data_IF_572103516350
#
_entry.id   IF_572103516350
#
_cell.length_a   1.000
_cell.length_b   1.000
_cell.length_c   1.000
_cell.angle_alpha   90.00
_cell.angle_beta   90.00
_cell.angle_gamma   90.00
#
_symmetry.space_group_name_H-M   'P 1'
#
loop_
_entity.id
_entity.type
_entity.pdbx_description
1 polymer ?
#
# COMPACT_ATOMS: atom_id res chain seq x y z
N UNK A 1 -5.76 7.16 -13.13
CA UNK A 1 -4.99 6.28 -13.62
C UNK A 1 -5.77 4.42 -12.83
N UNK A 2 -6.55 3.72 -13.23
CA UNK A 2 -7.12 2.81 -12.49
C UNK A 2 -5.77 2.39 -11.59
N UNK A 3 -6.28 1.49 -10.77
CA UNK A 3 -5.43 0.43 -9.64
C UNK A 3 -5.94 -0.82 -10.63
N UNK A 4 -4.55 -1.05 -11.47
CA UNK A 4 -4.31 -2.27 -11.86
C UNK A 4 -3.49 -3.91 -10.80
N UNK A 5 -4.61 -5.02 -11.61
CA UNK A 5 -3.92 -6.03 -10.99
C UNK A 5 -2.93 -6.03 -10.30
N UNK A 6 -1.94 -6.15 -11.44
CA UNK A 6 -0.28 -5.62 -11.33
C UNK A 6 0.30 -5.03 -10.00
N UNK A 7 -0.28 -3.98 -9.96
CA UNK A 7 -0.22 -2.55 -9.31
C UNK A 7 -0.72 -2.98 -7.60
N UNK A 8 -1.68 -3.86 -7.54
CA UNK A 8 -2.63 -4.69 -6.74
C UNK A 8 -1.99 -5.59 -6.18
N UNK A 9 -1.49 -6.42 -7.01
CA UNK A 9 -0.04 -7.96 -6.27
C UNK A 9 0.94 -6.94 -5.78
N UNK A 10 1.63 -6.19 -6.66
CA UNK A 10 2.84 -5.26 -5.82
C UNK A 10 2.54 -4.83 -4.21
N UNK A 11 1.25 -4.11 -4.09
CA UNK A 11 1.14 -3.40 -2.72
C UNK A 11 1.16 -4.45 -1.94
N UNK A 12 0.30 -5.65 -2.76
CA UNK A 12 0.37 -6.12 -1.17
C UNK A 12 1.37 -7.68 -0.64
N UNK A 13 2.43 -7.84 -1.94
CA UNK A 13 3.49 -7.79 -1.69
C UNK A 13 4.57 -7.26 -0.77
N UNK A 14 4.09 -5.79 -0.34
CA UNK A 14 4.76 -4.61 -0.15
C UNK A 14 4.21 -4.34 1.61
N UNK A 15 3.42 -5.17 1.77
CA UNK A 15 2.01 -5.20 2.93
C UNK A 15 2.77 -6.51 3.85
N UNK A 16 2.80 -7.44 2.89
CA UNK A 16 3.46 -8.92 3.46
C UNK A 16 4.97 -8.39 3.81
N UNK A 17 5.79 -8.76 2.90
CA UNK A 17 7.21 -7.35 3.69
C UNK A 17 7.26 -6.93 4.84
N UNK A 18 6.42 -5.56 4.37
CA UNK A 18 6.53 -4.64 6.53
C UNK A 18 5.94 -4.87 7.13
N UNK A 19 5.24 -6.34 7.35
CA UNK A 19 3.93 -6.74 8.09
C UNK A 19 5.60 -8.37 8.73
N UNK A 20 6.34 -8.61 8.05
CA UNK A 20 7.73 -9.64 8.14
C UNK A 20 6.61 -10.62 7.69
N UNK A 21 5.83 -10.55 7.22
CA UNK A 21 4.68 -12.17 6.86
C UNK A 21 3.71 -12.04 7.78
N UNK A 22 3.16 -11.45 8.66
CA UNK A 22 2.33 -11.46 9.21
C UNK A 22 0.61 -11.43 8.70
N UNK A 23 0.69 -10.75 7.72
CA UNK A 23 -0.45 -10.29 6.62
C UNK A 23 -0.43 -11.27 5.34
N UNK A 24 -0.75 -11.84 4.65
CA UNK A 24 -0.27 -12.54 3.65
C UNK A 24 -0.53 -12.21 2.29
N UNK A 25 -0.51 -12.48 1.40
CA UNK A 25 -0.33 -12.11 0.13
C UNK A 25 -1.61 -12.65 0.02
N UNK A 26 -2.22 -13.59 -0.32
CA UNK A 26 -2.85 -14.74 -0.69
C UNK A 26 -4.66 -13.96 0.37
N UNK A 27 -4.42 -13.57 1.41
CA UNK A 27 -5.42 -13.17 2.04
C UNK A 27 -5.75 -11.95 1.69
N UNK A 28 -4.51 -10.82 1.26
CA UNK A 28 -4.62 -9.74 0.59
C UNK A 28 -5.44 -9.62 -0.35
N UNK A 29 -5.10 -10.63 -1.03
CA UNK A 29 -5.58 -10.38 -2.43
C UNK A 29 -7.24 -11.52 -2.63
N UNK A 30 -7.60 -12.12 -1.38
CA UNK A 30 -8.71 -12.54 -1.60
C UNK A 30 -10.14 -11.56 -0.86
N UNK A 31 -9.32 -10.74 -0.86
CA UNK A 31 -10.25 -8.69 -0.32
C UNK A 31 -10.79 -8.70 0.93
N UNK A 32 -9.79 -9.84 2.44
CA UNK A 32 -9.53 -9.47 3.62
C UNK A 32 -9.34 -7.79 4.09
N UNK A 33 -10.43 -7.55 5.39
CA UNK A 33 -9.89 -5.94 5.88
C UNK A 33 -8.50 -5.71 6.19
N UNK A 34 -7.61 -5.32 6.01
CA UNK A 34 -6.28 -5.48 6.15
C UNK A 34 -5.83 -5.33 7.78
N UNK A 35 -6.85 -4.27 8.55
CA UNK A 35 -7.02 -4.61 10.17
C UNK A 35 -7.56 -5.66 10.29
N UNK A 36 -8.15 -6.27 9.67
CA UNK A 36 -8.76 -8.05 10.26
C UNK A 36 -7.59 -9.00 10.06
N UNK A 37 -6.71 -8.79 9.46
CA UNK A 37 -5.62 -9.50 8.55
C UNK A 37 -4.59 -9.32 9.59
N UNK A 38 -4.38 -8.02 10.75
CA UNK A 38 -3.11 -8.13 11.69
C UNK A 38 -2.76 -6.87 11.71
N UNK A 39 -3.41 -6.04 10.44
CA UNK A 39 -2.26 -5.21 10.24
C UNK A 39 -2.76 -4.14 11.99
N UNK A 40 -1.65 -3.54 12.71
CA UNK A 40 -1.70 -2.62 13.78
C UNK A 40 -0.87 -1.41 12.99
N UNK A 41 -0.83 -0.81 14.26
CA UNK A 41 -0.66 0.76 13.80
C UNK A 41 0.90 0.74 13.68
N UNK A 42 1.88 -0.26 13.79
CA UNK A 42 3.35 -0.62 13.99
C UNK A 42 3.25 -0.95 12.52
N UNK A 43 2.92 -1.91 12.28
CA UNK A 43 2.50 -2.49 10.58
C UNK A 43 2.35 -1.13 9.92
N UNK A 44 1.34 -0.52 10.15
CA UNK A 44 1.10 0.61 9.76
C UNK A 44 2.42 1.41 9.54
N UNK A 45 3.01 2.10 9.82
CA UNK A 45 4.23 2.84 10.33
C UNK A 45 5.33 2.44 9.66
N UNK A 46 5.36 0.76 9.29
CA UNK A 46 6.25 0.20 8.63
C UNK A 46 6.29 -0.22 6.96
N UNK A 47 4.77 0.03 7.00
CA UNK A 47 4.16 0.11 5.95
C UNK A 47 4.22 1.52 4.54
N UNK A 48 4.27 2.82 5.78
CA UNK A 48 4.92 3.96 5.02
C UNK A 48 6.07 3.69 4.98
N UNK A 49 7.38 4.05 6.14
CA UNK A 49 8.45 3.63 5.14
C UNK A 49 8.86 2.86 4.26
N UNK A 50 8.33 1.16 3.94
CA UNK A 50 8.53 0.33 3.02
C UNK A 50 7.89 1.33 1.27
N UNK A 51 6.65 1.57 1.73
CA UNK A 51 6.07 2.58 0.51
C UNK A 51 6.82 3.57 -0.16
N UNK A 52 7.29 4.69 0.76
CA UNK A 52 8.29 5.65 0.73
C UNK A 52 9.65 5.17 0.31
N UNK A 53 10.35 4.55 0.54
CA UNK A 53 11.51 3.34 0.64
C UNK A 53 11.48 3.74 -1.21
N UNK A 54 10.00 2.58 -1.53
CA UNK A 54 10.18 1.59 -2.70
C UNK A 54 9.85 2.48 -3.93
N UNK A 55 9.55 3.46 -3.40
CA UNK A 55 8.41 4.51 -4.62
C UNK A 55 8.64 5.96 -4.59
N UNK A 56 9.83 6.24 -3.68
CA UNK A 56 10.15 7.33 -3.35
C UNK A 56 9.22 8.76 -3.11
N UNK A 57 8.23 8.34 -2.79
CA UNK A 57 6.47 8.88 -2.54
C UNK A 57 6.90 9.39 -0.79
N UNK A 58 6.07 10.17 -0.47
CA UNK A 58 5.42 10.32 0.34
C UNK A 58 4.07 10.03 0.93
N UNK A 59 3.74 9.27 2.09
CA UNK A 59 2.19 8.49 2.29
C UNK A 59 2.11 8.99 3.28
N UNK A 60 1.05 9.74 3.98
CA UNK A 60 -0.01 9.53 4.75
C UNK A 60 -0.88 8.50 5.13
N UNK A 61 -0.62 7.81 6.24
CA UNK A 61 -1.77 6.59 6.23
C UNK A 61 -2.43 6.55 6.78
N UNK A 62 -1.71 7.87 8.33
CA UNK A 62 -2.56 7.99 9.39
C UNK A 62 -3.67 9.13 9.47
N UNK A 63 -3.38 10.15 8.37
CA UNK A 63 -4.30 10.48 8.32
C UNK A 63 -5.89 10.32 8.60
N UNK A 64 -6.08 11.42 9.08
CA UNK A 64 -8.18 11.00 9.53
C UNK A 64 -8.89 11.48 7.68
N UNK A 65 -9.63 10.10 7.92
CA UNK A 65 -10.52 10.25 6.32
C UNK A 65 -9.95 9.47 5.19
N UNK A 66 -8.44 8.96 5.36
CA UNK A 66 -8.23 8.06 4.46
C UNK A 66 -8.05 6.53 5.13
N UNK A 67 -9.12 6.05 4.63
CA UNK A 67 -9.71 4.67 4.91
C UNK A 67 -8.94 3.81 4.16
N UNK A 68 -8.09 2.89 5.21
CA UNK A 68 -7.47 1.55 4.82
C UNK A 68 -7.42 0.58 5.53
N UNK A 69 -9.11 0.12 4.79
CA UNK A 69 -9.55 -1.46 5.05
C UNK A 69 -8.83 -2.00 4.07
N UNK A 70 -9.05 -1.84 2.62
CA UNK A 70 -9.13 -3.23 2.01
C UNK A 70 -7.52 -2.47 1.11
N UNK A 71 -6.85 -3.24 0.15
CA UNK A 71 -5.98 -3.66 -0.56
C UNK A 71 -6.21 -2.80 -1.83
N UNK A 72 -7.42 -2.30 -2.37
CA UNK A 72 -7.89 -1.82 -3.28
C UNK A 72 -7.39 -0.03 -2.52
N UNK A 73 -7.91 0.23 -1.71
CA UNK A 73 -7.60 1.47 -1.04
C UNK A 73 -6.12 2.08 -0.91
N UNK A 74 -5.38 1.23 -0.49
CA UNK A 74 -4.15 1.56 -0.53
C UNK A 74 -3.33 1.29 -2.17
N UNK A 75 -3.89 0.10 -2.19
CA UNK A 75 -3.42 0.49 -4.27
C UNK A 75 -3.54 2.02 -4.64
N UNK A 76 -4.95 2.53 -4.77
CA UNK A 76 -5.22 3.37 -5.28
C UNK A 76 -4.26 4.69 -4.44
N UNK A 77 -4.06 4.71 -3.28
CA UNK A 77 -3.40 5.73 -2.65
C UNK A 77 -2.01 5.67 -3.42
N UNK A 78 -1.21 4.65 -3.26
CA UNK A 78 0.03 4.45 -4.14
C UNK A 78 -0.12 4.96 -5.66
N UNK A 79 -1.30 4.76 -6.06
CA UNK A 79 -1.32 5.25 -7.51
C UNK A 79 -1.44 6.87 -7.40
N UNK A 80 -1.90 7.73 -6.40
CA UNK A 80 -2.11 8.61 -6.97
C UNK A 80 -1.08 9.43 -6.23
N UNK A 81 -0.56 8.84 -5.08
CA UNK A 81 1.08 9.02 -4.56
C UNK A 81 2.55 8.78 -5.27
N UNK A 82 2.54 7.93 -6.24
CA UNK A 82 3.28 8.00 -7.18
C UNK A 82 3.27 9.64 -8.61
N UNK A 83 4.13 10.08 -8.31
CA UNK A 83 4.35 11.19 -9.15
C UNK A 83 4.15 10.57 -10.51
N UNK A 84 3.63 10.81 -11.24
CA UNK A 84 4.03 10.24 -13.02
C UNK A 84 5.42 10.36 -13.21
N UNK A 85 6.12 9.86 -13.68
CA UNK A 85 7.37 9.78 -14.40
C UNK A 85 7.14 11.21 -15.50
N UNK A 86 6.57 12.23 -15.23
CA UNK A 86 6.36 13.41 -15.98
C UNK A 86 7.14 14.22 -15.56
N UNK A 87 8.36 14.25 -15.39
CA UNK A 87 9.28 14.65 -15.88
C UNK A 87 10.06 13.62 -17.11
N UNK A 88 9.33 13.40 -18.42
CA UNK A 88 9.67 13.68 -19.50
C UNK A 88 10.93 14.39 -19.81
N UNK A 89 12.32 14.11 -19.18
CA UNK A 89 13.17 15.30 -20.15
C UNK A 89 12.81 15.55 -21.44
N UNK A 90 12.49 16.53 -21.88
CA UNK A 90 12.73 17.45 -22.46
C UNK A 90 13.34 18.44 -22.71
#
# INVERSE_FOLDING_TARGET
MGVTPELRQRVAELVSTATGGEVSVADLMAGGSMVALGLDSLGLLRLVDAIELEYGVEVDLQAPGRGLDTLDELAALVAEARPEQSAAVR
#
